data_IF_241410566295
#
_entry.id   IF_241410566295
#
_cell.length_a   1.000
_cell.length_b   1.000
_cell.length_c   1.000
_cell.angle_alpha   90.00
_cell.angle_beta   90.00
_cell.angle_gamma   90.00
#
_symmetry.space_group_name_H-M   'P 1'
#
loop_
_entity.id
_entity.type
_entity.pdbx_description
1 polymer ?
#
# COMPACT_ATOMS: atom_id res chain seq x y z
N UNK A 1 -6.15 23.91 -4.10
CA UNK A 1 -4.74 23.13 -4.47
C UNK A 1 -4.97 21.88 -5.05
N UNK A 2 -4.43 21.63 -6.10
CA UNK A 2 -4.20 20.10 -6.67
C UNK A 2 -3.16 19.76 -5.76
N UNK A 3 -3.83 18.43 -5.02
CA UNK A 3 -2.74 17.01 -4.51
C UNK A 3 -2.04 15.93 -5.99
N UNK A 4 -0.97 15.70 -5.48
CA UNK A 4 -0.45 14.82 -6.39
C UNK A 4 -0.80 13.32 -5.22
N UNK A 5 -1.28 12.64 -5.60
CA UNK A 5 -1.48 11.16 -4.75
C UNK A 5 -0.74 10.02 -5.97
N UNK A 6 0.38 9.77 -4.59
CA UNK A 6 1.18 8.32 -5.93
C UNK A 6 0.84 6.62 -4.88
N UNK A 7 0.96 5.62 -5.13
CA UNK A 7 0.48 4.27 -4.39
C UNK A 7 2.22 3.28 -5.45
N UNK A 8 2.93 3.03 -5.46
CA UNK A 8 3.65 1.55 -5.56
C UNK A 8 4.11 0.57 -4.63
N UNK A 9 3.84 -0.34 -4.67
CA UNK A 9 4.37 -1.65 -4.12
C UNK A 9 5.64 -2.06 -4.77
N UNK A 10 6.73 -1.64 -3.77
CA UNK A 10 8.16 -1.71 -4.27
C UNK A 10 8.63 -3.38 -4.54
N UNK A 11 8.03 -4.18 -4.22
CA UNK A 11 8.01 -5.84 -4.33
C UNK A 11 9.40 -5.68 -3.66
N UNK A 12 9.80 -5.77 -2.63
CA UNK A 12 11.30 -5.41 -1.53
C UNK A 12 12.11 -4.72 -2.06
N UNK A 13 12.14 -4.41 -3.09
CA UNK A 13 13.16 -3.62 -3.92
C UNK A 13 13.42 -4.51 -4.97
N UNK A 14 12.80 -5.18 -5.34
CA UNK A 14 13.10 -6.43 -6.55
C UNK A 14 13.37 -5.56 -7.94
N UNK A 15 14.10 -5.93 -9.08
CA UNK A 15 14.01 -5.47 -9.60
C UNK A 15 13.40 -6.91 -11.17
N UNK A 16 13.18 -6.30 -12.16
CA UNK A 16 12.55 -7.53 -13.62
C UNK A 16 13.92 -7.37 -14.46
N UNK A 17 14.89 -8.30 -14.93
CA UNK A 17 14.73 -9.45 -14.23
C UNK A 17 15.52 -9.38 -12.53
N UNK A 18 15.33 -10.30 -11.38
CA UNK A 18 15.63 -9.82 -10.35
C UNK A 18 17.64 -10.15 -10.77
N UNK A 19 18.07 -9.62 -9.43
CA UNK A 19 19.49 -8.88 -9.29
C UNK A 19 19.51 -9.25 -7.60
N UNK A 20 21.11 -9.46 -7.59
CA UNK A 20 21.73 -9.43 -6.08
C UNK A 20 21.74 -8.29 -5.49
N UNK A 21 20.93 -7.43 -5.46
CA UNK A 21 21.02 -5.83 -4.70
C UNK A 21 19.48 -5.39 -5.06
N UNK A 22 19.18 -4.79 -3.53
CA UNK A 22 17.62 -4.22 -3.69
C UNK A 22 18.24 -2.92 -3.95
N UNK A 23 16.59 -2.24 -4.72
CA UNK A 23 16.73 -1.40 -5.44
C UNK A 23 15.79 0.07 -4.86
N UNK A 24 15.55 -0.26 -3.15
CA UNK A 24 14.81 0.60 -2.53
C UNK A 24 14.98 1.85 -2.58
N UNK A 25 16.01 2.36 -2.35
CA UNK A 25 16.31 4.14 -2.28
C UNK A 25 16.28 4.53 -3.66
N UNK A 26 16.86 3.80 -4.91
CA UNK A 26 16.60 4.47 -6.51
C UNK A 26 15.08 4.17 -6.48
N UNK A 27 14.14 3.19 -5.90
CA UNK A 27 12.53 2.93 -6.04
C UNK A 27 11.76 4.62 -5.47
N UNK A 28 12.49 4.79 -4.21
CA UNK A 28 11.86 5.83 -3.54
C UNK A 28 12.44 7.07 -3.99
N UNK A 29 13.72 7.53 -4.29
CA UNK A 29 14.01 8.79 -5.07
C UNK A 29 13.24 9.02 -6.32
N UNK A 30 12.92 7.78 -7.20
CA UNK A 30 12.37 7.86 -8.35
C UNK A 30 10.95 8.48 -7.86
N UNK A 31 10.10 7.81 -6.75
CA UNK A 31 8.82 7.80 -6.89
C UNK A 31 8.76 9.29 -6.16
N UNK A 32 9.94 10.12 -5.14
CA UNK A 32 9.68 11.03 -5.20
C UNK A 32 10.08 12.42 -5.69
N UNK A 33 10.84 12.13 -6.78
CA UNK A 33 11.43 13.12 -7.60
C UNK A 33 10.46 14.19 -8.01
N UNK A 34 9.28 14.27 -8.37
CA UNK A 34 8.80 15.20 -8.83
C UNK A 34 7.72 15.62 -7.83
N UNK A 35 8.13 15.50 -6.57
CA UNK A 35 7.49 15.94 -5.64
C UNK A 35 6.06 15.70 -5.44
N UNK A 36 5.93 14.46 -4.88
CA UNK A 36 4.28 14.26 -4.90
C UNK A 36 3.89 14.57 -3.53
N UNK A 37 3.00 15.45 -3.04
CA UNK A 37 1.92 15.79 -2.02
C UNK A 37 2.15 14.44 -1.39
N UNK A 38 2.04 13.03 -1.57
CA UNK A 38 1.47 11.73 -0.59
C UNK A 38 1.83 10.97 -1.74
N UNK A 39 2.50 9.68 -0.82
CA UNK A 39 3.20 8.65 -1.57
C UNK A 39 2.92 7.01 -0.31
N UNK A 40 1.97 6.42 -1.09
CA UNK A 40 1.87 5.33 -0.17
C UNK A 40 2.75 4.49 -0.50
N UNK A 41 3.08 3.54 -0.18
CA UNK A 41 4.51 2.26 -0.21
C UNK A 41 3.81 1.07 0.15
N UNK A 42 4.22 0.28 -0.41
CA UNK A 42 3.70 -1.23 0.09
C UNK A 42 5.10 -2.26 -0.38
N UNK A 43 5.28 -3.11 0.92
CA UNK A 43 6.04 -4.14 0.64
C UNK A 43 7.52 -4.10 0.80
N UNK A 44 7.30 -2.69 1.56
CA UNK A 44 9.03 -2.43 2.37
C UNK A 44 9.76 -3.56 3.28
N UNK A 45 10.74 -3.63 3.20
CA UNK A 45 11.64 -4.49 4.49
C UNK A 45 11.67 -3.36 5.57
N UNK A 46 11.11 -4.16 6.77
CA UNK A 46 11.04 -3.15 7.96
C UNK A 46 12.41 -2.06 8.17
N UNK A 47 13.84 -2.68 7.84
CA UNK A 47 15.06 -1.76 8.40
C UNK A 47 14.61 -0.43 7.19
N UNK A 48 14.06 -0.95 5.77
CA UNK A 48 14.22 0.81 5.13
C UNK A 48 12.97 1.83 5.72
N UNK A 49 12.61 1.63 6.63
CA UNK A 49 11.76 2.62 7.14
C UNK A 49 12.58 3.41 7.72
N UNK A 50 13.56 3.55 8.34
CA UNK A 50 14.18 4.63 8.96
C UNK A 50 15.20 5.12 7.33
N UNK A 51 15.02 5.11 6.63
CA UNK A 51 15.37 5.69 4.94
C UNK A 51 14.88 6.43 4.68
N UNK A 52 13.26 6.22 4.84
CA UNK A 52 12.34 6.86 3.88
C UNK A 52 12.75 8.58 3.77
N UNK A 53 12.72 9.02 4.96
CA UNK A 53 12.32 10.16 4.90
C UNK A 53 14.07 10.84 4.22
N UNK A 54 15.12 10.44 4.35
CA UNK A 54 16.30 10.44 3.68
C UNK A 54 16.28 10.44 2.21
N UNK A 55 15.44 9.21 1.72
CA UNK A 55 15.62 9.04 0.56
C UNK A 55 14.55 9.98 -0.52
N UNK A 56 13.35 10.12 0.22
CA UNK A 56 12.36 11.22 -0.36
C UNK A 56 12.19 12.20 -0.20
N UNK A 57 13.15 13.18 1.09
CA UNK A 57 12.47 14.36 1.58
C UNK A 57 11.38 14.52 1.97
N UNK A 58 10.64 13.36 2.27
CA UNK A 58 9.17 13.44 2.62
C UNK A 58 9.15 12.79 4.28
N UNK A 59 8.05 13.89 4.89
CA UNK A 59 8.11 12.86 5.97
C UNK A 59 6.89 11.52 6.14
N UNK A 60 7.78 10.64 6.82
CA UNK A 60 7.51 9.10 6.63
C UNK A 60 6.58 8.59 7.72
N UNK A 61 5.41 7.53 7.78
CA UNK A 61 4.64 6.87 8.58
C UNK A 61 4.43 5.58 8.33
N UNK A 62 5.34 4.75 9.06
CA UNK A 62 5.11 3.26 8.74
C UNK A 62 4.37 2.84 9.60
N UNK A 63 3.64 1.21 8.92
CA UNK A 63 3.07 0.50 9.63
C UNK A 63 4.20 -0.84 9.19
N UNK A 64 4.01 -1.97 10.49
CA UNK A 64 5.03 -2.70 10.33
C UNK A 64 3.81 -3.97 9.88
N UNK A 65 3.61 -4.84 9.48
CA UNK A 65 2.92 -5.84 8.78
C UNK A 65 3.55 -7.13 9.67
N UNK A 66 4.69 -7.07 9.52
CA UNK A 66 5.53 -8.68 9.89
C UNK A 66 7.10 -8.39 10.33
N UNK A 67 7.22 -8.64 11.43
CA UNK A 67 8.79 -8.31 11.95
C UNK A 67 9.62 -9.09 11.35
N UNK A 68 11.22 -8.65 11.11
CA UNK A 68 11.65 -9.83 11.03
C UNK A 68 11.78 -10.62 11.69
N UNK A 69 11.98 -12.32 11.39
CA UNK A 69 12.86 -13.32 12.35
C UNK A 69 14.25 -12.93 13.16
N UNK A 70 14.91 -11.95 12.52
CA UNK A 70 16.55 -11.94 12.62
C UNK A 70 16.47 -10.80 12.82
N UNK A 71 16.53 -10.03 14.32
CA UNK A 71 16.13 -8.91 14.21
C UNK A 71 17.45 -7.81 14.45
N UNK A 72 18.28 -8.04 13.60
CA UNK A 72 19.07 -6.79 13.24
C UNK A 72 18.63 -5.96 11.79
N UNK A 73 18.78 -4.87 11.59
CA UNK A 73 18.44 -3.81 10.61
C UNK A 73 19.43 -4.42 9.60
N UNK A 74 20.69 -4.06 9.93
CA UNK A 74 21.84 -5.06 9.35
C UNK A 74 21.88 -6.13 8.16
N UNK A 75 21.11 -7.31 9.69
CA UNK A 75 21.35 -8.29 8.94
C UNK A 75 20.45 -8.74 8.07
N UNK A 76 18.92 -7.79 8.28
CA UNK A 76 17.98 -7.43 7.16
C UNK A 76 18.44 -7.16 5.66
N UNK A 77 19.02 -5.85 5.88
CA UNK A 77 19.63 -5.37 4.89
C UNK A 77 20.33 -6.35 3.76
N UNK A 78 21.36 -6.71 4.30
CA UNK A 78 22.19 -8.34 4.06
C UNK A 78 21.56 -9.47 3.22
N UNK A 79 20.29 -9.62 3.79
CA UNK A 79 19.85 -10.42 3.15
C UNK A 79 18.48 -10.26 2.31
N UNK A 80 18.08 -8.83 1.98
CA UNK A 80 17.15 -8.14 0.97
C UNK A 80 18.11 -8.17 -0.08
N UNK A 81 19.24 -7.95 0.14
CA UNK A 81 20.76 -7.90 -0.93
C UNK A 81 21.03 -9.55 -1.55
N UNK A 82 20.71 -10.51 -0.76
CA UNK A 82 21.34 -11.80 -1.30
C UNK A 82 20.55 -12.87 -1.51
N UNK A 83 18.97 -12.37 -1.47
CA UNK A 83 17.75 -13.23 -1.97
C UNK A 83 16.50 -12.97 -1.99
N UNK A 84 16.59 -13.38 -3.47
CA UNK A 84 15.57 -12.65 -4.46
C UNK A 84 13.82 -14.05 -4.10
N UNK A 85 14.03 -14.42 -2.81
CA UNK A 85 12.55 -15.14 -3.15
C UNK A 85 11.78 -15.40 -1.89
N UNK A 86 10.93 -16.76 -2.48
CA UNK A 86 9.64 -16.69 -0.94
C UNK A 86 9.94 -16.32 0.16
N UNK A 87 11.22 -16.32 0.87
CA UNK A 87 11.66 -16.35 1.94
C UNK A 87 12.01 -14.54 2.56
N UNK A 88 12.54 -13.88 1.72
CA UNK A 88 12.51 -12.54 2.32
C UNK A 88 11.70 -11.71 3.25
N UNK A 89 9.88 -11.82 3.62
CA UNK A 89 9.93 -11.14 3.99
C UNK A 89 9.50 -11.96 5.39
N UNK A 90 9.94 -13.19 5.56
CA UNK A 90 10.03 -13.90 6.68
C UNK A 90 11.14 -13.16 7.52
N UNK A 91 12.36 -12.97 6.67
CA UNK A 91 13.72 -12.43 6.91
C UNK A 91 13.98 -10.83 7.00
N UNK A 92 13.56 -10.57 6.63
CA UNK A 92 13.69 -8.85 6.46
C UNK A 92 11.91 -7.97 7.21
N UNK A 93 10.97 -9.27 7.32
CA UNK A 93 9.69 -8.98 7.58
C UNK A 93 8.98 -7.49 6.73
N UNK A 94 7.80 -7.32 6.87
CA UNK A 94 7.23 -6.78 5.59
C UNK A 94 6.60 -4.96 6.67
N UNK A 95 6.75 -4.01 6.17
CA UNK A 95 5.63 -2.73 6.22
C UNK A 95 4.98 -2.07 5.03
N UNK A 96 4.18 -1.40 5.21
CA UNK A 96 4.02 -0.37 4.53
C UNK A 96 4.61 1.08 4.99
N UNK A 97 4.42 2.14 3.67
CA UNK A 97 4.24 3.91 4.56
C UNK A 97 4.03 4.25 3.75
N UNK A 98 3.24 5.67 4.41
CA UNK A 98 2.60 6.87 3.85
C UNK A 98 3.45 7.50 3.81
N UNK A 99 4.05 8.76 2.75
CA UNK A 99 5.13 9.50 3.36
C UNK A 99 4.11 10.85 2.90
N UNK A 100 4.37 11.99 3.73
CA UNK A 100 3.69 13.25 3.52
C UNK A 100 4.57 14.21 2.93
N UNK A 101 4.81 15.20 1.90
CA UNK A 101 5.08 16.09 1.85
C UNK A 101 5.34 17.62 2.47
N UNK A 102 6.37 18.37 3.02
CA UNK A 102 6.20 18.92 4.18
C UNK A 102 5.86 19.80 4.22
N UNK A 103 4.16 20.49 3.40
CA UNK A 103 3.38 21.49 3.45
C UNK A 103 2.11 20.83 4.32
N UNK A 104 2.33 19.31 4.25
CA UNK A 104 1.20 18.76 4.97
C UNK A 104 1.06 18.57 6.49
N UNK A 105 0.40 18.61 7.31
CA UNK A 105 0.68 18.67 8.68
C UNK A 105 -0.26 17.53 9.37
N UNK A 106 0.84 16.34 9.59
CA UNK A 106 0.00 15.43 9.97
C UNK A 106 -0.49 15.42 11.56
N UNK A 107 -1.98 15.22 11.73
CA UNK A 107 -2.82 15.21 12.86
C UNK A 107 -2.74 14.04 13.67
N UNK A 108 -2.67 12.44 13.26
CA UNK A 108 -2.79 11.43 13.85
C UNK A 108 -2.20 10.64 12.55
N UNK A 109 -2.28 9.13 13.41
CA UNK A 109 -1.95 7.99 12.63
C UNK A 109 -2.33 7.00 13.53
N UNK A 110 -3.06 5.88 12.48
CA UNK A 110 -3.60 4.65 13.01
C UNK A 110 -3.55 3.75 12.13
N UNK A 111 -3.44 2.23 13.17
CA UNK A 111 -3.37 1.11 11.58
C UNK A 111 -4.04 -0.19 12.65
N UNK A 112 -4.81 -0.95 11.10
CA UNK A 112 -5.29 -2.24 11.61
C UNK A 112 -4.55 -3.21 10.92
N UNK A 113 -4.87 -4.37 11.63
CA UNK A 113 -4.49 -5.61 11.07
C UNK A 113 -5.88 -6.24 10.26
N UNK A 114 -5.68 -6.31 9.14
CA UNK A 114 -6.36 -6.68 8.25
C UNK A 114 -6.97 -8.38 8.23
N UNK A 115 -6.06 -9.18 8.56
CA UNK A 115 -6.21 -10.48 8.50
C UNK A 115 -5.88 -11.27 10.06
N UNK A 116 -5.85 -10.42 11.30
CA UNK A 116 -6.04 -10.97 12.35
C UNK A 116 -7.02 -12.46 12.58
N UNK A 117 -6.05 -13.72 13.38
CA UNK A 117 -6.67 -14.96 13.26
C UNK A 117 -7.85 -15.02 13.59
N UNK A 118 -8.99 -14.35 14.63
CA UNK A 118 -10.29 -14.23 14.73
C UNK A 118 -10.88 -14.18 13.47
N UNK A 119 -10.92 -13.08 12.62
CA UNK A 119 -11.12 -12.81 11.34
C UNK A 119 -10.88 -13.58 10.58
N UNK A 120 -9.98 -14.32 10.38
CA UNK A 120 -9.31 -15.29 9.69
C UNK A 120 -10.16 -16.58 9.50
N UNK A 121 -10.72 -16.96 11.01
CA UNK A 121 -11.57 -18.11 11.27
C UNK A 121 -12.94 -17.72 10.46
N UNK A 122 -13.39 -16.53 11.21
CA UNK A 122 -14.91 -16.25 11.07
C UNK A 122 -14.94 -16.29 9.21
N UNK A 123 -14.31 -15.38 8.84
CA UNK A 123 -14.37 -15.32 7.05
C UNK A 123 -14.41 -16.67 6.46
N UNK A 124 -13.38 -17.40 7.27
CA UNK A 124 -13.09 -18.96 6.29
C UNK A 124 -13.97 -19.77 6.34
N UNK A 125 -15.10 -19.76 7.80
CA UNK A 125 -16.41 -20.74 7.58
C UNK A 125 -17.26 -19.49 6.94
N UNK A 126 -17.75 -18.13 6.64
CA UNK A 126 -18.59 -17.68 5.76
C UNK A 126 -18.41 -17.50 4.72
N UNK A 127 -17.29 -18.08 3.95
CA UNK A 127 -16.96 -18.36 2.61
C UNK A 127 -16.52 -19.28 1.83
N UNK A 128 -16.92 -20.40 3.26
CA UNK A 128 -16.52 -21.69 2.92
C UNK A 128 -15.29 -22.43 2.29
N UNK A 129 -14.15 -21.34 2.74
CA UNK A 129 -12.79 -21.56 2.20
C UNK A 129 -12.11 -22.89 2.27
N UNK A 130 -11.63 -23.10 1.28
CA UNK A 130 -10.80 -24.45 1.47
C UNK A 130 -9.40 -24.29 2.69
N UNK A 131 -9.08 -26.02 3.28
CA UNK A 131 -8.01 -25.76 4.14
C UNK A 131 -6.46 -24.93 3.36
N UNK A 132 -6.36 -25.11 2.42
CA UNK A 132 -5.00 -24.96 1.90
C UNK A 132 -5.28 -22.82 1.23
N UNK A 133 -6.31 -23.04 1.05
CA UNK A 133 -6.67 -21.28 1.02
C UNK A 133 -5.88 -20.51 2.44
N UNK A 134 -7.22 -21.10 3.39
CA UNK A 134 -6.76 -20.82 4.96
C UNK A 134 -5.38 -20.59 5.46
N UNK A 135 -4.78 -21.79 4.77
CA UNK A 135 -3.13 -21.93 5.49
C UNK A 135 -2.35 -20.59 4.73
N UNK A 136 -2.59 -20.28 3.25
CA UNK A 136 -1.73 -19.31 2.48
C UNK A 136 -2.24 -18.22 3.32
N UNK A 137 -3.51 -17.67 3.27
CA UNK A 137 -3.92 -16.68 4.55
C UNK A 137 -3.42 -16.55 5.50
N UNK A 138 -3.05 -17.37 6.22
CA UNK A 138 -2.42 -17.18 7.72
C UNK A 138 -1.24 -16.99 7.31
N UNK A 139 -0.39 -17.49 6.39
CA UNK A 139 1.49 -17.25 6.21
C UNK A 139 1.68 -15.72 6.56
N UNK A 140 1.02 -14.76 6.11
CA UNK A 140 1.30 -13.59 5.98
C UNK A 140 0.84 -12.39 6.48
N UNK A 141 1.03 -11.74 7.38
CA UNK A 141 0.36 -10.79 8.18
C UNK A 141 -0.37 -9.59 7.21
N UNK A 142 -0.87 -8.99 6.99
CA UNK A 142 -1.34 -7.53 6.59
C UNK A 142 -1.98 -7.02 7.69
N UNK A 143 -1.35 -5.58 6.98
CA UNK A 143 -2.24 -4.07 7.49
C UNK A 143 -2.41 -3.22 6.73
N UNK A 144 -3.70 -2.48 6.92
CA UNK A 144 -3.92 -1.27 6.98
C UNK A 144 -3.43 0.01 7.83
N UNK A 145 -2.69 1.22 7.16
CA UNK A 145 -2.77 1.73 7.87
C UNK A 145 -3.09 3.02 7.50
N UNK A 146 -3.73 4.17 8.45
CA UNK A 146 -4.39 5.71 8.20
C UNK A 146 -3.54 7.25 8.65
N UNK A 147 -3.14 7.48 8.09
CA UNK A 147 -2.56 9.36 8.24
C UNK A 147 -3.89 10.02 8.25
N UNK A 148 -3.95 11.23 9.11
CA UNK A 148 -5.04 12.08 9.15
C UNK A 148 -4.06 13.24 9.38
N UNK A 149 -4.23 14.09 8.18
CA UNK A 149 -3.38 15.58 7.48
C UNK A 149 -4.10 16.79 7.66
N UNK A 150 -3.66 18.08 7.48
CA UNK A 150 -4.46 18.84 6.93
C UNK A 150 -3.02 19.65 5.48
N UNK A 151 -3.67 20.09 4.78
CA UNK A 151 -2.93 21.19 3.87
C UNK A 151 -3.93 22.19 3.42
N UNK A 152 -3.39 23.34 3.55
CA UNK A 152 -4.33 25.18 3.21
C UNK A 152 -5.58 24.84 4.35
N UNK A 153 -5.56 24.35 5.42
CA UNK A 153 -6.53 24.08 6.37
C UNK A 153 -7.94 23.10 5.96
N UNK A 154 -7.68 22.82 4.91
CA UNK A 154 -8.38 21.31 4.37
C UNK A 154 -7.84 19.80 5.06
N UNK A 155 -8.63 19.11 5.93
CA UNK A 155 -8.65 18.11 6.34
C UNK A 155 -8.67 16.94 5.51
N UNK A 156 -7.64 15.89 5.52
CA UNK A 156 -7.20 14.61 4.56
C UNK A 156 -6.98 13.79 5.29
N UNK A 157 -8.04 12.54 5.32
CA UNK A 157 -7.65 10.93 5.66
C UNK A 157 -6.82 10.13 4.64
N UNK A 158 -5.60 9.52 4.63
CA UNK A 158 -5.20 8.76 3.35
C UNK A 158 -5.05 7.40 4.23
N UNK A 159 -5.38 6.69 3.77
CA UNK A 159 -5.37 4.89 3.73
C UNK A 159 -4.75 4.09 3.31
N UNK A 160 -3.45 3.72 3.19
CA UNK A 160 -2.54 2.75 2.62
C UNK A 160 -2.94 1.09 2.94
N UNK A 161 -3.02 0.31 2.01
CA UNK A 161 -3.22 -1.24 2.20
C UNK A 161 -2.58 -1.74 1.40
N UNK A 162 -2.48 -3.21 1.75
CA UNK A 162 -1.44 -4.51 1.20
C UNK A 162 -2.40 -5.76 1.35
N UNK A 163 -3.79 -5.99 0.51
CA UNK A 163 -4.14 -7.21 0.97
C UNK A 163 -3.98 -8.47 0.82
N UNK A 164 -3.92 -9.46 0.84
CA UNK A 164 -3.19 -10.93 0.47
C UNK A 164 -3.46 -11.20 -0.64
N UNK A 165 -2.40 -11.64 -1.39
CA UNK A 165 -2.31 -12.30 -2.36
C UNK A 165 -2.48 -14.10 -2.66
N UNK A 166 -3.62 -14.48 -2.25
CA UNK A 166 -4.16 -15.33 -2.30
C UNK A 166 -5.24 -15.76 -3.72
N UNK A 167 -5.00 -17.32 -4.20
CA UNK A 167 -5.91 -17.70 -4.94
C UNK A 167 -7.25 -17.61 -5.04
N UNK A 168 -7.82 -17.47 -4.04
CA UNK A 168 -9.29 -17.39 -3.87
C UNK A 168 -9.40 -15.13 -3.88
N UNK A 169 -9.98 -14.64 -4.74
CA UNK A 169 -10.40 -13.35 -5.05
C UNK A 169 -11.52 -12.80 -3.73
N UNK A 170 -12.21 -13.87 -2.70
CA UNK A 170 -12.76 -13.90 -2.00
C UNK A 170 -12.31 -13.69 -0.63
N UNK A 171 -11.02 -13.64 -0.54
CA UNK A 171 -10.25 -13.37 0.72
C UNK A 171 -9.87 -11.64 0.73
N UNK A 172 -8.80 -11.45 -0.31
CA UNK A 172 -8.60 -9.84 -0.81
C UNK A 172 -9.72 -8.75 -0.44
N UNK A 173 -10.95 -9.45 -1.46
CA UNK A 173 -11.77 -8.41 -1.27
C UNK A 173 -13.01 -8.53 0.36
N UNK A 174 -12.87 -9.38 0.93
CA UNK A 174 -13.07 -8.73 2.13
C UNK A 174 -12.00 -8.19 3.32
N UNK A 175 -10.97 -7.92 3.06
CA UNK A 175 -9.74 -7.62 3.73
C UNK A 175 -9.87 -6.13 3.06
N UNK A 176 -9.94 -5.77 1.62
CA UNK A 176 -10.54 -4.69 1.12
C UNK A 176 -11.57 -4.21 2.12
N UNK A 177 -12.83 -5.02 2.13
CA UNK A 177 -13.83 -4.10 3.10
C UNK A 177 -13.28 -3.50 4.27
N UNK A 178 -12.74 -4.68 5.25
CA UNK A 178 -11.92 -4.56 6.51
C UNK A 178 -11.19 -2.69 6.37
N UNK A 179 -10.45 -2.42 5.45
CA UNK A 179 -9.64 -1.71 5.71
C UNK A 179 -10.72 -0.31 5.08
N UNK A 180 -11.39 -0.23 4.29
CA UNK A 180 -12.53 0.56 3.87
C UNK A 180 -13.62 1.66 5.34
N UNK A 181 -14.27 0.25 6.01
CA UNK A 181 -14.62 0.95 7.00
C UNK A 181 -13.23 1.34 8.02
N UNK A 182 -12.18 0.40 8.18
CA UNK A 182 -11.14 1.07 8.82
C UNK A 182 -10.62 2.54 8.68
N UNK A 183 -10.55 2.60 7.27
CA UNK A 183 -10.41 4.42 6.75
C UNK A 183 -11.82 5.02 7.20
N UNK A 184 -12.95 4.40 6.63
CA UNK A 184 -13.97 5.42 6.94
C UNK A 184 -13.68 5.59 8.41
N UNK A 185 -13.63 4.85 9.75
CA UNK A 185 -13.73 5.09 10.70
C UNK A 185 -12.75 6.06 11.37
N UNK A 186 -11.96 6.44 11.13
CA UNK A 186 -10.82 7.30 11.17
C UNK A 186 -10.71 8.75 10.68
N UNK A 187 -11.74 8.79 9.31
CA UNK A 187 -12.12 9.91 8.69
C UNK A 187 -13.05 10.86 9.42
N UNK A 188 -12.78 12.37 9.26
CA UNK A 188 -13.84 12.96 9.86
C UNK A 188 -15.16 13.21 8.71
N UNK A 189 -16.45 13.33 8.76
CA UNK A 189 -17.18 13.74 7.82
C UNK A 189 -16.34 15.01 6.72
N UNK A 190 -15.93 15.66 7.13
CA UNK A 190 -15.61 16.80 6.06
C UNK A 190 -13.83 16.57 5.67
N UNK A 191 -13.74 15.20 6.43
CA UNK A 191 -12.04 15.16 5.65
C UNK A 191 -12.21 14.74 3.65
N UNK A 192 -11.20 14.58 3.12
CA UNK A 192 -11.37 14.47 1.90
C UNK A 192 -10.45 12.45 2.25
N UNK A 193 -10.87 11.60 1.85
CA UNK A 193 -10.59 10.54 2.05
C UNK A 193 -9.93 10.07 0.83
N UNK A 194 -8.78 9.14 1.00
CA UNK A 194 -7.69 8.77 -0.11
C UNK A 194 -7.76 7.14 0.61
N UNK A 195 -7.83 6.39 -0.29
CA UNK A 195 -7.81 4.94 0.22
C UNK A 195 -6.71 4.72 -1.18
N UNK A 196 -5.79 4.25 -0.77
CA UNK A 196 -4.73 3.91 -2.08
C UNK A 196 -3.60 2.35 -1.43
N UNK A 197 -3.61 2.00 -2.45
CA UNK A 197 -2.69 0.43 -2.49
C UNK A 197 -2.42 -0.69 -2.93
N UNK A 198 -2.26 -1.60 -3.06
CA UNK A 198 -2.19 -2.76 -3.47
C UNK A 198 -3.83 -3.80 -2.83
N UNK A 199 -4.53 -3.67 -3.75
CA UNK A 199 -5.80 -4.40 -3.20
C UNK A 199 -5.55 -6.16 -3.31
N UNK A 200 -4.64 -6.46 -4.37
CA UNK A 200 -5.21 -7.78 -4.84
C UNK A 200 -6.32 -8.12 -5.36
N UNK A 201 -7.36 -7.36 -5.89
CA UNK A 201 -8.37 -7.31 -6.16
C UNK A 201 -8.74 -6.88 -7.62
N UNK A 202 -9.53 -7.01 -8.75
CA UNK A 202 -10.05 -6.45 -10.02
C UNK A 202 -11.36 -5.49 -9.99
N UNK A 203 -11.44 -4.33 -10.62
CA UNK A 203 -12.53 -4.11 -10.90
C UNK A 203 -13.17 -5.43 -11.70
N UNK A 204 -14.77 -5.52 -11.76
CA UNK A 204 -15.02 -6.79 -12.20
C UNK A 204 -14.95 -7.90 -11.99
N UNK A 205 -14.12 -8.12 -10.63
CA UNK A 205 -14.24 -9.49 -10.02
C UNK A 205 -14.66 -9.43 -8.27
N UNK A 206 -14.51 -8.12 -7.72
CA UNK A 206 -14.46 -7.16 -6.36
C UNK A 206 -16.01 -7.18 -6.32
N UNK A 207 -16.60 -7.47 -5.11
CA UNK A 207 -18.10 -7.23 -4.99
C UNK A 207 -17.44 -5.50 -4.54
N UNK A 208 -16.62 -5.45 -3.09
CA UNK A 208 -16.17 -4.62 -2.69
C UNK A 208 -15.94 -3.14 -3.31
N UNK A 209 -14.92 -3.38 -4.44
CA UNK A 209 -14.77 -2.34 -5.10
C UNK A 209 -15.88 -1.88 -6.05
N UNK A 210 -17.10 -2.32 -6.14
CA UNK A 210 -18.24 -1.98 -6.77
C UNK A 210 -19.07 -1.37 -5.76
N UNK A 211 -18.79 -1.59 -4.88
CA UNK A 211 -19.85 -1.17 -3.37
C UNK A 211 -18.88 -0.03 -3.12
N UNK A 212 -17.83 0.38 -3.01
CA UNK A 212 -16.85 0.95 -2.63
C UNK A 212 -17.38 2.63 -3.60
N UNK A 213 -17.60 1.59 -4.94
CA UNK A 213 -18.00 3.10 -6.15
C UNK A 213 -18.86 3.51 -6.18
N UNK A 214 -20.01 2.42 -5.38
CA UNK A 214 -21.40 3.58 -5.29
C UNK A 214 -21.45 4.30 -4.36
N UNK A 215 -23.14 4.90 -5.00
CA UNK A 215 -23.32 6.34 -4.32
C UNK A 215 -23.14 6.28 -2.70
N UNK A 216 -23.46 5.48 -1.76
CA UNK A 216 -23.23 4.92 -0.33
C UNK A 216 -22.06 5.08 -0.10
N UNK A 217 -21.19 4.47 -0.57
CA UNK A 217 -19.61 4.86 -0.24
C UNK A 217 -18.91 6.46 -0.75
N UNK A 218 -19.05 6.75 -1.87
CA UNK A 218 -18.82 7.84 -2.61
C UNK A 218 -17.68 7.91 -3.04
N UNK A 219 -16.86 6.74 -2.95
CA UNK A 219 -15.39 6.64 -3.45
C UNK A 219 -15.28 6.40 -4.98
N UNK A 220 -14.53 7.39 -5.70
CA UNK A 220 -13.79 7.18 -6.88
C UNK A 220 -13.80 5.89 -7.49
N UNK A 221 -14.06 5.63 -8.82
CA UNK A 221 -13.89 4.42 -9.72
C UNK A 221 -12.79 4.12 -9.93
N UNK A 222 -12.42 2.67 -9.87
CA UNK A 222 -11.42 1.72 -9.78
C UNK A 222 -10.99 2.19 -11.16
N UNK A 223 -9.50 2.05 -11.35
CA UNK A 223 -9.21 1.62 -12.84
C UNK A 223 -8.95 0.33 -13.21
N UNK A 224 -8.77 -0.17 -14.02
CA UNK A 224 -7.90 -1.72 -14.70
C UNK A 224 -6.69 -1.95 -13.66
N UNK A 225 -6.61 -3.08 -13.26
CA UNK A 225 -5.41 -3.37 -12.43
C UNK A 225 -6.15 -4.01 -10.46
N UNK A 226 -4.77 -4.36 -9.95
CA UNK A 226 -4.89 -4.12 -8.50
C UNK A 226 -4.20 -3.30 -7.73
N UNK A 227 -3.74 -2.53 -8.34
CA UNK A 227 -3.02 -1.16 -7.64
C UNK A 227 -4.22 0.18 -7.67
N UNK A 228 -4.96 0.35 -6.82
CA UNK A 228 -5.88 1.73 -6.64
C UNK A 228 -5.36 2.85 -5.87
N UNK A 229 -6.13 3.61 -6.46
CA UNK A 229 -5.90 4.84 -5.39
C UNK A 229 -7.77 5.25 -5.84
N UNK A 230 -8.81 5.08 -4.54
CA UNK A 230 -9.78 5.51 -4.57
C UNK A 230 -9.79 7.49 -3.39
N UNK A 231 -10.97 7.69 -4.08
CA UNK A 231 -11.19 9.43 -3.59
C UNK A 231 -12.87 9.32 -3.21
N UNK A 232 -12.58 9.96 -2.03
CA UNK A 232 -13.62 10.79 -1.78
C UNK A 232 -14.00 12.01 -1.15
N UNK A 233 -14.70 12.80 -0.98
CA UNK A 233 -14.91 14.46 -0.87
C UNK A 233 -14.06 15.57 -1.40
N UNK A 234 -13.82 14.95 -3.14
CA UNK A 234 -13.08 15.76 -3.82
C UNK A 234 -13.23 15.02 -4.84
N UNK A 235 -12.87 16.35 -6.08
CA UNK A 235 -12.56 16.34 -7.40
C UNK A 235 -11.28 14.84 -7.76
N UNK A 236 -11.32 14.11 -8.10
CA UNK A 236 -10.32 13.05 -8.62
C UNK A 236 -10.32 13.32 -9.84
N UNK A 237 -9.16 13.12 -10.44
CA UNK A 237 -8.77 13.12 -11.71
C UNK A 237 -8.74 11.60 -12.11
N UNK A 238 -8.36 11.06 -13.30
CA UNK A 238 -8.61 9.54 -13.98
C UNK A 238 -7.17 9.26 -13.01
N UNK A 239 -7.03 8.19 -12.18
CA UNK A 239 -6.03 7.58 -12.02
C UNK A 239 -5.49 6.90 -13.36
N UNK A 240 -3.68 7.71 -12.97
CA UNK A 240 -2.91 7.14 -14.38
C UNK A 240 -1.74 5.93 -13.87
N UNK A 241 -1.43 5.03 -14.66
CA UNK A 241 -0.13 4.09 -14.52
C UNK A 241 1.20 4.51 -15.03
N UNK A 242 2.18 4.25 -14.45
CA UNK A 242 3.10 4.76 -15.00
C UNK A 242 3.60 4.09 -15.85
N UNK A 243 4.44 4.31 -17.08
CA UNK A 243 4.94 3.65 -18.28
C UNK A 243 5.87 3.06 -17.80
N UNK A 244 6.35 1.43 -17.98
CA UNK A 244 7.76 0.75 -18.26
C UNK A 244 8.96 2.05 -18.39
N UNK A 245 8.81 2.92 -19.25
CA UNK A 245 10.49 3.49 -19.79
C UNK A 245 10.00 4.08 -18.48
N UNK A 246 9.06 5.12 -17.47
CA UNK A 246 9.25 6.13 -16.06
C UNK A 246 10.02 5.22 -15.28
N UNK A 247 10.32 3.62 -14.78
CA UNK A 247 10.25 3.04 -13.89
C UNK A 247 11.61 2.18 -14.63
N UNK A 248 12.67 2.37 -15.23
CA UNK A 248 13.92 1.57 -15.85
C UNK A 248 15.26 2.20 -15.42
N UNK A 249 15.86 1.17 -14.46
CA UNK A 249 17.23 1.24 -14.13
C UNK A 249 18.20 0.47 -14.77
N UNK A 250 19.04 1.32 -15.20
CA UNK A 250 20.34 0.23 -16.04
C UNK A 250 19.61 -0.88 -16.82
N UNK A 251 18.61 -0.93 -17.55
CA UNK A 251 17.70 -2.08 -18.37
C UNK A 251 17.48 -2.87 -17.80
N UNK A 252 17.23 -2.98 -16.62
CA UNK A 252 16.01 -3.30 -15.07
C UNK A 252 14.39 -2.32 -15.41
N UNK A 253 13.65 -3.26 -14.91
CA UNK A 253 11.95 -2.68 -14.83
C UNK A 253 12.33 -2.39 -13.22
N UNK A 254 11.89 -1.57 -12.26
CA UNK A 254 11.43 -1.45 -10.97
C UNK A 254 10.64 -1.89 -10.61
N UNK A 255 10.43 -3.19 -9.76
CA UNK A 255 9.60 -3.82 -9.25
C UNK A 255 8.66 -4.71 -10.40
N UNK A 256 7.38 -5.63 -10.09
CA UNK A 256 6.69 -5.80 -10.97
C UNK A 256 5.50 -5.00 -10.97
N UNK A 257 4.81 -4.15 -9.73
CA UNK A 257 4.03 -3.23 -9.88
C UNK A 257 4.31 -2.12 -10.85
N UNK A 258 3.53 -1.44 -11.29
CA UNK A 258 3.88 0.02 -11.60
C UNK A 258 2.90 1.14 -10.86
N UNK A 259 4.38 2.25 -10.35
CA UNK A 259 3.19 3.18 -9.77
C UNK A 259 1.56 3.81 -10.54
N UNK A 260 0.60 3.70 -9.49
CA UNK A 260 -0.27 4.65 -9.95
C UNK A 260 -0.37 5.99 -9.53
N UNK A 261 -1.35 6.79 -9.76
CA UNK A 261 -1.13 8.70 -9.75
C UNK A 261 -2.30 9.08 -9.69
N UNK A 262 -2.57 10.06 -8.94
CA UNK A 262 -3.53 10.84 -9.43
C UNK A 262 -3.69 12.21 -8.78
N UNK A 263 -4.65 13.57 -10.00
CA UNK A 263 -4.52 14.43 -9.02
C UNK A 263 -5.97 14.78 -8.25
N UNK A 264 -5.78 15.57 -7.07
CA UNK A 264 -7.20 15.83 -6.34
C UNK A 264 -7.36 17.07 -6.35
N UNK A 265 -8.02 17.72 -6.28
CA UNK A 265 -8.63 19.16 -6.28
C UNK A 265 -9.73 19.35 -5.50
#
# INVERSE_FOLDING_TARGET
>A
MALLVRTWNLFHGNAMPPERRAFLEEMVRLASADRPDVLCLQELPVWALRRLDDWSGMRSFGAVAARPLLGSADLGRLITDLHHGLFRSAFTGQANAILLAPELRPLGTDSLVLNPPGFRRAQARELGLERRVQLAWAKERRVAQAVRATVDGRPLTIANLHASSVPDQRVPDAELLRAAVFADSVSEPEDVLVLAGDFNVRPGRSKTLEQLASPEWGLSQPIPGIDQILVRGARAGTPQRWPEKRRRLTGRLLSDHAPVEVTIE
#
